data_IF_454703931756
#
_entry.id   IF_454703931756
#
_cell.length_a   1.000
_cell.length_b   1.000
_cell.length_c   1.000
_cell.angle_alpha   90.00
_cell.angle_beta   90.00
_cell.angle_gamma   90.00
#
_symmetry.space_group_name_H-M   'P 1'
#
loop_
_entity.id
_entity.type
_entity.pdbx_description
1 polymer ?
#
# COMPACT_ATOMS: atom_id res chain seq x y z
N UNK A 1 6.67 4.29 4.44
CA UNK A 1 7.10 3.31 4.53
C UNK A 1 6.22 1.54 4.92
N UNK A 2 6.21 1.57 6.37
CA UNK A 2 5.86 0.38 6.94
C UNK A 2 4.18 0.41 6.97
N UNK A 3 3.42 1.68 7.31
CA UNK A 3 2.35 1.88 7.56
C UNK A 3 1.17 0.78 6.46
N UNK A 4 1.90 1.15 5.07
CA UNK A 4 1.01 0.49 3.82
C UNK A 4 1.12 -0.72 3.66
N UNK A 5 2.47 -1.11 4.04
CA UNK A 5 2.64 -2.93 3.98
C UNK A 5 1.64 -3.18 4.87
N UNK A 6 1.43 -3.08 6.05
CA UNK A 6 0.53 -3.06 7.13
C UNK A 6 -1.07 -3.56 6.19
N UNK A 7 -1.47 -1.87 5.99
CA UNK A 7 -2.75 -1.93 5.25
C UNK A 7 -2.46 -3.02 3.62
N UNK A 8 -1.54 -3.24 2.91
CA UNK A 8 -1.82 -4.44 2.18
C UNK A 8 -2.00 -5.94 2.69
N UNK A 9 -1.13 -6.31 3.75
CA UNK A 9 -1.74 -7.26 4.61
C UNK A 9 -3.41 -7.40 5.42
N UNK A 10 -3.75 -6.05 5.52
CA UNK A 10 -5.11 -6.48 6.27
C UNK A 10 -6.10 -6.62 4.62
N UNK A 11 -5.64 -5.51 3.71
CA UNK A 11 -6.81 -6.07 2.72
C UNK A 11 -6.52 -7.81 1.62
N UNK A 12 -5.37 -8.11 1.80
CA UNK A 12 -5.42 -9.26 1.65
C UNK A 12 -6.03 -10.51 2.61
N UNK A 13 -5.81 -10.20 3.74
CA UNK A 13 -6.68 -11.03 4.88
C UNK A 13 -7.55 -10.80 5.14
N UNK A 14 -8.76 -9.48 4.40
CA UNK A 14 -9.76 -9.40 4.44
C UNK A 14 -10.47 -10.00 2.96
N UNK A 15 -9.38 -10.31 1.86
CA UNK A 15 -10.13 -10.67 0.48
C UNK A 15 -11.02 -12.32 0.72
N UNK A 16 -12.00 -12.01 -0.21
CA UNK A 16 -12.36 -13.12 -0.72
C UNK A 16 -11.48 -14.73 -0.45
N UNK A 17 -11.86 -16.23 -0.15
CA UNK A 17 -10.85 -16.50 0.17
C UNK A 17 -10.63 -17.16 -1.93
N UNK A 18 -11.72 -16.93 -3.09
CA UNK A 18 -11.73 -17.11 -4.13
C UNK A 18 -10.98 -16.07 -5.25
N UNK A 19 -10.41 -14.96 -4.51
CA UNK A 19 -9.89 -13.85 -4.84
C UNK A 19 -8.23 -13.51 -4.50
N UNK A 20 -7.98 -14.64 -3.29
CA UNK A 20 -6.83 -14.62 -2.23
C UNK A 20 -5.46 -14.57 -3.37
N UNK A 21 -5.61 -15.54 -3.82
CA UNK A 21 -4.18 -15.88 -5.32
C UNK A 21 -4.23 -14.26 -6.37
N UNK A 22 -4.95 -14.36 -6.51
CA UNK A 22 -5.23 -12.59 -7.89
C UNK A 22 -4.45 -11.95 -6.94
N UNK A 23 -5.34 -11.23 -5.67
CA UNK A 23 -4.69 -9.65 -4.85
C UNK A 23 -3.56 -10.41 -4.77
N UNK A 24 -2.96 -11.60 -3.79
CA UNK A 24 -1.84 -11.71 -3.80
C UNK A 24 -0.41 -11.54 -4.42
N UNK A 25 -0.75 -11.53 -5.79
CA UNK A 25 -0.18 -11.18 -7.02
C UNK A 25 -0.19 -9.77 -7.38
N UNK A 26 -1.17 -9.34 -6.86
CA UNK A 26 -1.02 -7.49 -7.20
C UNK A 26 -0.72 -6.83 -5.56
N UNK A 27 -1.03 -7.39 -4.20
CA UNK A 27 -0.16 -6.75 -3.32
C UNK A 27 1.06 -6.77 -2.79
N UNK A 28 1.70 -8.14 -3.25
CA UNK A 28 2.79 -8.59 -3.02
C UNK A 28 4.16 -7.77 -3.48
N UNK A 29 3.97 -7.22 -4.66
CA UNK A 29 4.80 -6.49 -5.34
C UNK A 29 4.85 -5.08 -4.94
N UNK A 30 3.30 -4.61 -5.06
CA UNK A 30 3.18 -2.95 -4.35
C UNK A 30 3.88 -3.22 -2.80
N UNK A 31 3.24 -4.10 -2.28
CA UNK A 31 4.11 -3.74 -0.81
C UNK A 31 5.28 -4.10 -0.90
N UNK A 32 6.05 -4.58 -1.72
CA UNK A 32 7.62 -4.36 -2.08
C UNK A 32 8.02 -3.81 -2.24
N UNK A 33 7.31 -2.53 -3.40
CA UNK A 33 8.05 -1.44 -3.74
C UNK A 33 7.63 -0.13 -2.81
N UNK A 34 6.65 -0.16 -2.19
CA UNK A 34 6.39 1.00 -1.61
C UNK A 34 7.48 0.61 -0.48
N UNK A 35 8.19 -0.93 0.47
CA UNK A 35 8.81 -0.88 1.28
C UNK A 35 10.16 -0.78 1.17
N UNK A 36 10.70 -0.74 -0.21
CA UNK A 36 12.08 -1.06 -0.63
C UNK A 36 12.41 0.65 -1.75
N UNK A 37 11.61 1.00 -2.31
CA UNK A 37 11.86 2.31 -3.23
C UNK A 37 11.02 3.60 -2.43
N UNK A 38 10.06 2.77 -1.88
CA UNK A 38 9.17 4.27 -1.21
C UNK A 38 7.55 4.55 -2.08
N UNK A 39 7.87 3.75 -3.51
CA UNK A 39 6.70 4.20 -4.30
C UNK A 39 5.33 3.38 -3.74
N UNK A 40 4.05 4.43 -3.23
CA UNK A 40 3.19 4.25 -2.15
C UNK A 40 2.01 4.19 -3.15
N UNK A 41 1.88 4.53 -4.50
CA UNK A 41 0.92 5.23 -5.48
C UNK A 41 0.05 3.76 -5.66
N UNK A 42 0.75 3.08 -6.09
CA UNK A 42 -0.10 1.95 -6.73
C UNK A 42 -0.92 1.16 -5.32
N UNK A 43 -0.88 0.95 -3.93
CA UNK A 43 -1.41 0.49 -2.75
C UNK A 43 -2.27 1.77 -2.51
N UNK A 44 -2.13 3.15 -2.62
CA UNK A 44 -3.26 4.30 -2.46
C UNK A 44 -3.96 4.43 -3.44
N UNK A 45 -3.78 4.24 -4.54
CA UNK A 45 -4.88 4.05 -5.49
C UNK A 45 -5.80 2.86 -5.61
N UNK A 46 -5.95 2.22 -5.21
CA UNK A 46 -6.03 0.35 -4.54
C UNK A 46 -7.04 0.48 -3.43
N UNK A 47 -7.20 1.72 -2.92
CA UNK A 47 -8.56 1.67 -1.86
C UNK A 47 -9.16 3.42 -1.91
N UNK A 48 -8.57 4.10 -2.38
CA UNK A 48 -8.34 5.49 -2.86
C UNK A 48 -9.91 5.28 -3.61
N UNK A 49 -10.04 5.32 -4.28
CA UNK A 49 -11.69 5.14 -5.38
C UNK A 49 -12.57 4.31 -5.35
N UNK A 50 -12.60 2.62 -4.58
CA UNK A 50 -12.95 2.10 -4.42
C UNK A 50 -13.47 2.45 -2.32
N UNK A 51 -12.54 2.56 -1.32
CA UNK A 51 -12.92 3.03 -0.13
C UNK A 51 -11.99 4.38 0.06
N UNK A 52 -12.91 5.55 -0.12
CA UNK A 52 -12.01 6.49 0.48
C UNK A 52 -12.14 6.92 2.01
N UNK A 53 -12.75 6.17 2.51
CA UNK A 53 -12.33 6.57 4.06
C UNK A 53 -11.37 5.85 4.86
N UNK A 54 -10.70 4.90 4.01
CA UNK A 54 -9.33 3.80 4.17
C UNK A 54 -8.25 5.46 3.83
N UNK A 55 -8.26 6.14 2.77
CA UNK A 55 -7.53 7.39 2.10
C UNK A 55 -7.74 8.64 3.50
N UNK A 56 -8.65 8.32 3.87
CA UNK A 56 -9.01 9.71 5.08
C UNK A 56 -8.33 8.83 6.31
N UNK A 57 -8.76 7.94 6.80
CA UNK A 57 -7.28 7.21 7.90
C UNK A 57 -5.96 7.46 8.17
N UNK A 58 -5.93 6.96 6.27
CA UNK A 58 -4.69 7.01 5.64
C UNK A 58 -3.70 7.68 5.78
N UNK A 59 -4.30 9.31 5.63
CA UNK A 59 -3.53 11.01 5.92
C UNK A 59 -4.08 10.92 7.27
N UNK A 60 -5.00 10.40 8.18
CA UNK A 60 -4.92 11.04 9.55
C UNK A 60 -3.69 10.39 9.95
N UNK A 61 -3.59 8.90 10.01
CA UNK A 61 -2.31 8.44 10.55
C UNK A 61 -0.95 8.67 10.80
N UNK A 62 -0.88 9.13 8.70
CA UNK A 62 0.48 9.53 8.55
C UNK A 62 1.24 11.13 9.23
N UNK A 63 -0.12 11.50 9.24
CA UNK A 63 -0.01 13.18 9.92
C UNK A 63 0.49 12.59 11.29
N UNK A 64 -0.50 11.99 12.22
CA UNK A 64 0.24 11.56 13.68
C UNK A 64 1.26 11.30 13.46
N UNK A 65 1.89 10.15 12.49
CA UNK A 65 3.09 9.46 12.43
C UNK A 65 4.66 10.47 12.61
N UNK A 66 4.50 11.30 11.50
CA UNK A 66 4.65 13.35 11.71
C UNK A 66 4.93 13.68 12.47
N UNK A 67 4.46 13.92 13.66
CA UNK A 67 3.64 14.25 15.06
C UNK A 67 4.85 13.87 15.81
N UNK A 68 4.76 12.38 15.90
CA UNK A 68 5.17 11.69 16.90
C UNK A 68 6.80 11.47 16.55
N UNK A 69 6.95 11.61 15.48
CA UNK A 69 8.49 11.57 15.21
C UNK A 69 9.28 12.90 15.29
N UNK A 70 8.83 14.22 15.69
CA UNK A 70 8.74 15.42 15.52
C UNK A 70 9.07 15.40 17.12
N UNK A 71 8.39 14.93 18.37
CA UNK A 71 8.18 14.89 19.27
C UNK A 71 9.11 14.21 19.97
N UNK A 72 9.48 12.99 19.06
CA UNK A 72 10.55 11.59 19.52
C UNK A 72 11.99 12.35 18.84
N UNK A 73 11.94 13.62 18.07
CA UNK A 73 13.30 14.28 17.94
C UNK A 73 13.99 13.17 16.60
N UNK A 74 12.90 12.41 16.08
CA UNK A 74 13.48 11.61 15.29
C UNK A 74 14.04 12.38 14.41
N UNK A 75 15.27 12.67 13.43
CA UNK A 75 15.47 13.16 12.51
C UNK A 75 16.25 12.16 11.22
N UNK A 76 15.48 11.25 11.24
CA UNK A 76 15.51 10.43 9.67
C UNK A 76 15.55 11.14 8.60
N UNK A 77 16.40 11.09 7.80
CA UNK A 77 16.62 12.27 6.62
C UNK A 77 15.96 11.41 5.67
N UNK A 78 15.22 12.35 4.53
CA UNK A 78 14.25 11.42 3.54
C UNK A 78 13.94 10.03 3.43
N UNK A 79 13.52 9.39 4.65
CA UNK A 79 13.47 7.70 4.37
C UNK A 79 12.17 7.72 3.41
N UNK A 80 12.32 7.87 2.09
CA UNK A 80 10.97 7.65 1.43
C UNK A 80 10.90 5.93 1.40
N UNK A 81 11.55 5.06 0.64
CA UNK A 81 12.03 4.10 1.28
C UNK A 81 13.15 3.38 1.88
N UNK A 82 13.28 1.59 1.60
CA UNK A 82 14.28 1.40 2.74
C UNK A 82 15.64 1.46 1.99
N UNK A 83 15.86 1.90 0.83
CA UNK A 83 17.00 2.03 0.42
C UNK A 83 17.65 3.76 0.50
N UNK A 84 16.28 4.28 0.32
CA UNK A 84 16.59 6.19 1.10
C UNK A 84 17.54 6.02 2.83
N UNK A 85 16.60 5.42 3.60
CA UNK A 85 16.93 4.70 4.60
C UNK A 85 18.44 4.87 4.65
N UNK A 86 18.81 3.06 4.22
CA UNK A 86 19.97 3.12 4.08
C UNK A 86 21.35 3.73 4.03
N UNK A 87 21.27 4.68 2.50
CA UNK A 87 21.90 5.37 1.87
C UNK A 87 22.12 6.59 2.54
N UNK A 88 20.71 7.37 3.95
CA UNK A 88 20.78 8.63 4.11
C UNK A 88 21.19 8.81 6.02
N UNK A 89 20.66 7.95 6.49
CA UNK A 89 20.68 8.04 7.74
C UNK A 89 22.16 7.08 8.83
N UNK A 90 22.36 5.37 7.86
CA UNK A 90 23.39 4.97 8.42
C UNK A 90 24.95 5.55 8.26
N UNK A 91 25.13 6.39 7.16
CA UNK A 91 26.03 7.18 7.60
C UNK A 91 26.35 8.26 8.12
N UNK A 92 25.15 8.99 8.48
CA UNK A 92 24.88 10.01 9.31
C UNK A 92 24.80 9.60 10.56
N UNK A 93 25.30 8.25 10.99
CA UNK A 93 24.82 8.18 12.38
C UNK A 93 23.97 8.18 13.05
N UNK A 94 23.85 7.04 14.67
CA UNK A 94 22.48 7.43 15.22
C UNK A 94 22.65 8.69 15.89
N UNK A 95 23.64 9.21 16.50
CA UNK A 95 23.62 10.30 17.05
C UNK A 95 23.02 11.76 16.51
N UNK A 96 23.10 11.79 14.43
CA UNK A 96 22.17 12.23 14.30
C UNK A 96 20.49 12.56 13.86
N UNK A 97 21.03 11.15 13.69
CA UNK A 97 19.48 10.74 13.03
C UNK A 97 18.51 10.18 13.79
N UNK A 98 19.03 9.50 15.04
CA UNK A 98 18.33 8.74 15.93
C UNK A 98 17.31 7.70 14.99
N UNK A 99 17.97 7.16 14.23
CA UNK A 99 17.23 6.27 12.93
C UNK A 99 16.78 5.15 14.21
N UNK A 100 16.92 4.63 14.87
CA UNK A 100 16.46 3.28 15.75
C UNK A 100 15.44 3.96 16.35
N UNK A 101 14.99 4.81 16.20
CA UNK A 101 13.16 5.24 16.77
C UNK A 101 12.42 5.46 15.73
N UNK A 102 13.21 5.61 14.28
CA UNK A 102 12.51 5.89 13.23
C UNK A 102 11.79 4.19 12.76
N UNK A 103 12.67 3.29 13.25
CA UNK A 103 12.32 1.76 13.18
C UNK A 103 11.70 1.58 13.90
N UNK A 104 11.44 1.98 15.15
CA UNK A 104 10.63 1.28 16.27
C UNK A 104 9.57 1.69 15.83
N UNK A 105 8.96 3.20 15.85
CA UNK A 105 8.02 3.89 14.99
C UNK A 105 7.39 3.00 14.10
N UNK A 106 7.87 2.70 13.06
CA UNK A 106 7.45 1.80 11.66
C UNK A 106 6.72 0.86 12.00
N UNK A 107 7.57 0.24 12.91
CA UNK A 107 6.65 -1.08 13.55
C UNK A 107 6.42 -0.89 14.02
N UNK A 108 5.59 -0.28 14.83
CA UNK A 108 4.40 0.38 15.55
C UNK A 108 2.94 1.07 14.47
N UNK A 109 3.68 1.48 13.49
CA UNK A 109 2.69 2.40 12.53
C UNK A 109 2.29 0.97 11.58
N UNK A 110 3.07 0.18 11.38
CA UNK A 110 2.70 -1.63 10.47
C UNK A 110 1.81 -2.11 11.86
N UNK A 111 1.90 -2.42 12.86
CA UNK A 111 0.87 -2.85 13.42
C UNK A 111 -0.91 -2.16 13.29
N UNK A 112 -0.42 -0.43 14.04
CA UNK A 112 -1.70 0.02 14.10
C UNK A 112 -2.32 0.14 12.33
N UNK A 113 -1.42 0.13 11.25
CA UNK A 113 -2.24 -0.05 10.05
C UNK A 113 -3.13 -1.30 9.77
N UNK A 114 -2.59 -2.67 10.30
CA UNK A 114 -2.93 -3.76 9.99
C UNK A 114 -4.05 -3.98 10.76
N UNK A 115 -4.49 -4.05 11.96
CA UNK A 115 -6.27 -3.86 12.73
C UNK A 115 -6.35 -2.90 12.51
N UNK A 116 -6.61 -1.38 12.19
CA UNK A 116 -7.31 -0.24 11.68
C UNK A 116 -7.78 -0.45 10.41
N UNK A 117 -6.93 -0.79 9.77
CA UNK A 117 -7.71 -1.07 7.79
C UNK A 117 -8.34 -2.42 8.04
N UNK A 118 -7.77 -3.24 8.75
CA UNK A 118 -9.00 -4.66 8.96
C UNK A 118 -10.17 -4.48 9.75
N UNK A 119 -10.08 -3.60 10.79
CA UNK A 119 -11.22 -3.39 11.89
C UNK A 119 -12.29 -2.37 10.29
N UNK A 120 -11.86 -1.42 10.01
CA UNK A 120 -12.70 -0.22 9.40
C UNK A 120 -12.99 -1.48 7.51
N UNK A 121 -12.34 -2.37 7.23
CA UNK A 121 -12.78 -3.30 6.18
C UNK A 121 -13.86 -4.25 6.71
N UNK A 122 -13.68 -4.40 7.32
CA UNK A 122 -14.56 -5.82 7.98
C UNK A 122 -15.89 -5.11 9.04
N UNK A 123 -16.16 -3.66 9.52
CA UNK A 123 -17.49 -3.29 10.25
C UNK A 123 -17.70 -2.59 9.08
N UNK A 124 -17.14 -2.04 8.19
CA UNK A 124 -17.82 -0.88 7.51
C UNK A 124 -18.61 -1.78 6.01
N UNK A 125 -17.84 -3.06 5.67
CA UNK A 125 -17.80 -4.05 4.60
C UNK A 125 -17.44 -3.45 3.26
N UNK A 126 -16.30 -2.93 3.53
CA UNK A 126 -15.65 -2.11 2.01
C UNK A 126 -15.52 -3.32 1.10
N UNK A 127 -15.92 -2.37 -0.02
CA UNK A 127 -15.29 -3.28 -1.34
C UNK A 127 -14.17 -2.81 -1.56
N UNK A 128 -12.78 -3.07 -0.77
CA UNK A 128 -11.76 -3.48 -0.95
C UNK A 128 -11.45 -4.31 -2.16
N UNK A 129 -10.06 -3.99 -2.55
CA UNK A 129 -9.69 -5.11 -3.40
C UNK A 129 -9.72 -6.80 -3.12
N UNK A 130 -10.38 -7.18 -3.93
CA UNK A 130 -10.95 -9.39 -3.53
C UNK A 130 -12.09 -9.03 -3.00
N UNK A 131 -12.63 -8.10 -2.53
CA UNK A 131 -14.06 -7.97 -1.90
C UNK A 131 -15.33 -7.59 -2.61
N UNK A 132 -14.75 -6.94 -3.92
CA UNK A 132 -15.79 -6.68 -5.18
C UNK A 132 -17.05 -7.56 -5.63
N UNK A 133 -18.22 -7.53 -5.70
CA UNK A 133 -19.18 -8.62 -6.37
C UNK A 133 -18.55 -8.85 -7.69
N UNK A 134 -18.70 -10.05 -8.05
CA UNK A 134 -17.79 -10.95 -9.32
C UNK A 134 -18.69 -9.90 -10.80
N UNK A 135 -19.12 -8.73 -10.68
CA UNK A 135 -19.70 -7.83 -11.99
C UNK A 135 -18.61 -6.70 -12.61
N UNK A 136 -17.69 -6.88 -11.28
CA UNK A 136 -16.12 -6.05 -12.16
C UNK A 136 -15.12 -6.55 -11.57
N UNK A 137 -15.15 -7.00 -12.85
CA UNK A 137 -13.89 -8.02 -13.07
C UNK A 137 -12.91 -6.63 -13.27
N UNK A 138 -11.63 -6.57 -12.81
CA UNK A 138 -10.70 -5.97 -13.49
C UNK A 138 -10.18 -6.94 -14.32
N UNK A 139 -10.27 -6.74 -15.07
CA UNK A 139 -10.04 -8.15 -16.60
C UNK A 139 -8.41 -6.98 -16.55
N UNK A 140 -7.13 -8.04 -16.35
CA UNK A 140 -6.16 -7.46 -16.77
C UNK A 140 -6.02 -8.16 -17.35
N UNK A 141 -6.42 -7.60 -19.02
CA UNK A 141 -6.51 -7.99 -20.09
C UNK A 141 -4.74 -8.04 -20.71
N UNK A 142 -4.30 -9.34 -20.87
CA UNK A 142 -3.09 -9.55 -21.09
C UNK A 142 -2.85 -9.09 -22.60
N UNK A 143 -1.53 -8.77 -22.85
CA UNK A 143 -0.90 -8.74 -24.60
C UNK A 143 -1.63 -9.03 -25.47
N UNK A 144 -1.93 -10.63 -25.28
CA UNK A 144 -2.74 -11.18 -26.04
C UNK A 144 -3.98 -10.86 -26.52
N UNK A 145 -5.17 -10.71 -25.61
CA UNK A 145 -6.30 -10.24 -25.43
C UNK A 145 -6.57 -8.94 -26.26
N UNK A 146 -5.46 -8.08 -25.99
CA UNK A 146 -5.74 -6.54 -26.49
C UNK A 146 -5.52 -6.93 -27.74
N UNK A 147 -4.45 -7.34 -28.25
CA UNK A 147 -3.79 -7.56 -29.80
C UNK A 147 -5.01 -8.59 -30.42
N UNK A 148 -5.54 -9.73 -29.89
CA UNK A 148 -6.93 -9.86 -30.53
C UNK A 148 -8.03 -9.10 -30.61
N UNK A 149 -8.27 -8.22 -29.77
CA UNK A 149 -9.40 -7.50 -29.26
C UNK A 149 -9.14 -6.11 -30.83
N UNK A 150 -8.06 -5.50 -30.92
CA UNK A 150 -7.47 -4.66 -31.79
C UNK A 150 -8.00 -5.23 -33.35
N UNK A 151 -7.63 -6.37 -32.99
CA UNK A 151 -7.34 -7.25 -34.51
C UNK A 151 -8.82 -7.13 -35.06
N UNK A 152 -9.84 -7.24 -34.11
CA UNK A 152 -11.11 -8.05 -34.58
C UNK A 152 -11.84 -6.73 -34.59
N UNK A 153 -11.69 -5.60 -33.90
CA UNK A 153 -12.32 -4.00 -33.93
C UNK A 153 -11.43 -3.55 -35.39
N UNK A 154 -10.54 -3.83 -36.24
CA UNK A 154 -10.14 -3.19 -37.18
C UNK A 154 -10.70 -3.96 -38.72
N UNK A 155 -10.98 -5.27 -38.20
CA UNK A 155 -12.13 -6.18 -39.46
C UNK A 155 -13.14 -5.57 -39.69
N UNK A 156 -13.92 -5.20 -38.36
CA UNK A 156 -15.32 -4.89 -38.13
C UNK A 156 -15.27 -3.42 -38.78
N UNK A 157 -14.39 -2.77 -39.41
CA UNK A 157 -14.43 -1.26 -39.93
C UNK A 157 -14.62 -1.20 -41.31
N UNK A 158 -14.04 -2.60 -42.32
CA UNK A 158 -14.19 -2.75 -43.63
C UNK A 158 -15.28 -3.32 -43.93
#
# INVERSE_FOLDING_TARGET
MFGLVGACLAMYHTARPENRQKIKAILIPAAFTSFIAGVTEPIEFSFLFVAPILFVAHAVLSGLGMVVFNILNCRAIGPNGFIDFLLYNIPLGIGKTHWPIYLLIGVAEFVIYYFLFRFLITKLNLKTLGREDNGMEMKLHTKAEYKEKTAKSIYRKK
#
